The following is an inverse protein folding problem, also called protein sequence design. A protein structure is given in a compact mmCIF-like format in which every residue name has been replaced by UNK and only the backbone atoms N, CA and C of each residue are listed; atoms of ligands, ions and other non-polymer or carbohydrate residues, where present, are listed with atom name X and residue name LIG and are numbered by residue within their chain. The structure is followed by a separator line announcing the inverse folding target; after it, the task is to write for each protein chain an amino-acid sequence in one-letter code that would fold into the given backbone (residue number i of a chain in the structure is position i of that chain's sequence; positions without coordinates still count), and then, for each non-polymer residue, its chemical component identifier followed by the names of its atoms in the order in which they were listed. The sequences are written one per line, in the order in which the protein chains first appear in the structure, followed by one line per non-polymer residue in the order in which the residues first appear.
data_IF_621667778755
#
_entry.id   IF_621667778755
#
_cell.length_a   1.000
_cell.length_b   1.000
_cell.length_c   1.000
_cell.angle_alpha   90.00
_cell.angle_beta   90.00
_cell.angle_gamma   90.00
#
_symmetry.space_group_name_H-M   'P 1'
#
loop_
_entity.id
_entity.type
_entity.pdbx_description
1 polymer ?
#
# COMPACT_ATOMS: atom_id res chain seq x y z
N UNK A 1 15.05 8.43 -7.34
CA UNK A 1 13.85 8.49 -7.90
C UNK A 1 13.74 6.63 -8.29
N UNK A 2 12.97 6.22 -7.82
CA UNK A 2 12.63 4.55 -8.13
C UNK A 2 11.27 4.04 -8.94
N UNK A 3 11.38 3.59 -10.13
CA UNK A 3 10.87 3.07 -11.25
C UNK A 3 10.59 1.96 -11.53
N UNK A 4 9.51 0.93 -11.10
CA UNK A 4 9.25 -0.18 -11.32
C UNK A 4 8.27 -0.53 -12.22
N UNK A 5 8.22 -0.85 -13.37
CA UNK A 5 6.98 -1.36 -14.31
C UNK A 5 6.98 -2.43 -14.21
N UNK A 6 5.84 -2.77 -14.97
CA UNK A 6 5.15 -3.91 -14.98
C UNK A 6 6.25 -5.54 -15.90
N UNK A 7 6.49 -4.84 -16.55
CA UNK A 7 7.79 -5.40 -17.29
C UNK A 7 9.19 -5.72 -16.59
N UNK A 8 8.51 -6.08 -15.42
CA UNK A 8 10.03 -6.02 -14.18
C UNK A 8 11.09 -5.33 -14.56
N UNK A 9 11.10 -4.21 -15.29
CA UNK A 9 12.09 -3.33 -15.14
C UNK A 9 12.51 -2.24 -14.60
N UNK A 10 13.16 -2.02 -13.83
CA UNK A 10 13.70 -1.45 -12.65
C UNK A 10 14.31 -0.55 -13.14
N UNK A 11 13.78 0.90 -12.75
CA UNK A 11 15.00 2.55 -13.13
C UNK A 11 15.18 2.74 -12.18
N UNK A 12 16.59 3.39 -11.77
CA UNK A 12 16.53 4.29 -10.53
C UNK A 12 16.91 5.49 -11.16
N UNK A 13 17.46 6.68 -9.92
CA UNK A 13 17.89 7.90 -10.39
C UNK A 13 18.57 8.25 -9.13
N UNK A 14 19.60 8.08 -8.53
CA UNK A 14 20.93 7.45 -9.49
C UNK A 14 20.95 5.83 -10.26
N UNK A 15 21.58 5.70 -11.03
CA UNK A 15 21.39 4.25 -11.66
C UNK A 15 22.47 3.71 -10.91
N UNK A 16 23.24 3.40 -10.09
CA UNK A 16 23.73 3.03 -9.24
C UNK A 16 22.87 2.10 -8.27
N UNK A 17 21.71 2.82 -7.86
CA UNK A 17 20.64 2.14 -6.92
C UNK A 17 20.49 0.98 -7.07
N UNK A 18 19.68 0.94 -8.60
CA UNK A 18 19.29 -0.83 -8.99
C UNK A 18 20.09 -1.73 -8.76
N UNK A 19 21.79 -1.71 -8.35
CA UNK A 19 22.57 -2.38 -8.49
C UNK A 19 22.92 -2.50 -6.88
N UNK A 20 22.94 -1.49 -6.13
CA UNK A 20 23.28 -1.81 -4.54
C UNK A 20 22.90 -3.07 -3.75
N UNK A 21 24.06 -3.80 -3.76
CA UNK A 21 23.80 -4.84 -2.63
C UNK A 21 23.17 -4.45 -1.18
N UNK A 22 22.34 -5.43 -0.49
CA UNK A 22 21.44 -4.70 0.36
C UNK A 22 22.81 -5.26 1.57
N UNK A 23 22.69 -4.51 2.55
CA UNK A 23 23.28 -4.44 4.25
C UNK A 23 22.68 -5.27 4.81
N UNK A 24 23.47 -5.76 5.87
CA UNK A 24 22.90 -6.42 6.96
C UNK A 24 21.62 -5.61 7.50
N UNK A 25 21.72 -4.33 7.46
CA UNK A 25 20.21 -3.87 8.29
C UNK A 25 18.77 -3.71 7.42
N UNK A 26 19.02 -3.95 5.93
CA UNK A 26 18.27 -3.81 5.10
C UNK A 26 17.30 -4.53 5.30
N UNK A 27 16.17 -4.70 5.38
CA UNK A 27 14.44 -5.19 5.36
C UNK A 27 14.60 -6.12 4.15
N UNK A 28 14.93 -7.48 4.23
CA UNK A 28 15.06 -8.36 3.21
C UNK A 28 13.49 -9.42 3.21
N UNK A 29 12.75 -9.71 2.18
CA UNK A 29 11.66 -10.01 2.06
C UNK A 29 11.71 -11.93 1.74
N UNK A 30 11.49 -12.61 1.81
CA UNK A 30 11.10 -13.90 1.47
C UNK A 30 11.01 -13.94 0.04
N UNK A 31 11.73 -14.91 -0.74
CA UNK A 31 11.45 -15.06 -2.04
C UNK A 31 9.88 -15.61 -2.10
N UNK A 32 9.52 -15.16 -3.27
CA UNK A 32 7.67 -16.09 -3.66
C UNK A 32 7.60 -15.49 -4.74
N UNK A 33 7.68 -16.45 -6.18
CA UNK A 33 7.66 -16.61 -7.19
C UNK A 33 5.75 -16.70 -7.95
N UNK A 34 5.44 -17.30 -6.75
CA UNK A 34 3.95 -17.54 -6.93
C UNK A 34 2.74 -17.35 -6.10
N UNK A 35 1.97 -15.92 -6.10
CA UNK A 35 0.77 -15.67 -5.18
C UNK A 35 0.03 -16.49 -4.39
N UNK A 36 -0.72 -17.12 -5.63
CA UNK A 36 -1.40 -18.44 -5.01
C UNK A 36 -0.91 -19.85 -4.70
N UNK A 37 0.30 -19.90 -4.77
CA UNK A 37 0.59 -20.98 -3.88
C UNK A 37 1.57 -20.48 -2.67
N UNK A 38 1.52 -19.39 -2.93
CA UNK A 38 1.97 -18.88 -1.17
C UNK A 38 1.31 -18.41 -0.33
N UNK A 39 -0.57 -17.90 -0.88
CA UNK A 39 -1.50 -18.35 -0.29
C UNK A 39 -2.21 -19.28 0.32
N UNK A 40 -2.19 -20.29 -0.55
CA UNK A 40 -2.36 -21.75 0.09
C UNK A 40 -1.54 -21.93 0.56
N UNK A 41 -0.35 -21.93 0.88
CA UNK A 41 0.93 -22.39 1.69
C UNK A 41 0.51 -21.87 3.10
N UNK A 42 0.39 -20.50 2.64
CA UNK A 42 0.06 -19.67 4.40
C UNK A 42 -1.32 -20.01 4.94
N UNK A 43 -2.42 -20.53 4.25
CA UNK A 43 -3.83 -20.94 4.66
C UNK A 43 -3.28 -22.29 5.68
N UNK A 44 -2.15 -23.16 5.03
CA UNK A 44 -1.74 -24.62 5.24
C UNK A 44 -0.59 -24.65 6.70
N UNK A 45 0.17 -23.44 6.82
CA UNK A 45 1.25 -23.77 7.47
C UNK A 45 0.46 -22.51 8.67
N UNK A 46 -0.38 -21.68 8.82
CA UNK A 46 -0.87 -20.56 9.34
C UNK A 46 0.37 -19.54 9.66
N UNK A 47 1.33 -19.16 8.88
CA UNK A 47 2.38 -18.41 8.70
C UNK A 47 1.66 -17.70 7.70
N UNK A 48 1.88 -16.14 7.96
CA UNK A 48 1.99 -14.60 7.45
C UNK A 48 2.27 -15.03 5.37
N UNK A 49 1.19 -14.68 4.21
CA UNK A 49 1.42 -14.33 3.62
C UNK A 49 2.84 -13.29 3.04
N UNK A 50 3.56 -13.21 1.91
CA UNK A 50 4.17 -12.56 1.44
C UNK A 50 3.74 -10.76 1.90
N UNK A 51 2.69 -10.41 1.24
CA UNK A 51 1.37 -9.76 1.27
C UNK A 51 0.55 -10.18 2.19
N UNK A 52 0.90 -9.75 3.72
CA UNK A 52 -0.32 -9.62 4.42
C UNK A 52 -1.51 -8.66 3.85
N UNK A 53 -3.16 -8.72 4.26
CA UNK A 53 -3.65 -7.46 4.59
C UNK A 53 -3.42 -6.25 4.82
N UNK A 54 -2.57 -5.47 5.85
CA UNK A 54 -2.04 -4.62 5.69
C UNK A 54 -1.48 -4.14 5.19
N UNK A 55 -0.61 -4.85 4.46
CA UNK A 55 0.13 -4.08 3.35
C UNK A 55 -0.45 -3.77 2.03
N UNK A 56 -1.61 -4.67 1.64
CA UNK A 56 -2.59 -4.89 0.54
C UNK A 56 -3.51 -3.20 1.29
N UNK A 57 -3.79 -3.53 2.16
CA UNK A 57 -4.33 -2.11 2.68
C UNK A 57 -3.68 -1.30 2.88
N UNK A 58 -2.68 -0.64 3.21
CA UNK A 58 -1.70 0.56 3.09
C UNK A 58 -1.17 0.89 1.81
N UNK A 59 -0.55 -0.28 0.79
CA UNK A 59 -0.72 0.45 -0.55
C UNK A 59 -1.93 0.39 -1.58
N UNK A 60 -3.28 0.45 -1.12
CA UNK A 60 -4.54 0.61 -1.24
C UNK A 60 -4.61 1.84 -1.23
N UNK A 61 -4.47 2.49 0.24
CA UNK A 61 -4.76 3.76 0.76
C UNK A 61 -3.55 4.50 0.08
N UNK A 62 -2.75 4.60 -0.37
CA UNK A 62 -1.95 5.28 -0.93
C UNK A 62 -2.67 5.87 -2.22
N UNK A 63 -2.70 5.45 -3.39
CA UNK A 63 -3.78 5.12 -4.14
C UNK A 63 -4.94 5.92 -4.19
N UNK A 64 -5.79 5.70 -3.16
CA UNK A 64 -6.96 6.71 -2.74
C UNK A 64 -6.63 7.65 -2.28
N UNK A 65 -5.33 8.29 -1.18
CA UNK A 65 -5.40 9.43 -0.83
C UNK A 65 -4.46 10.22 -2.16
N UNK A 66 -3.89 9.72 -2.83
CA UNK A 66 -3.64 10.34 -4.35
C UNK A 66 -4.92 10.94 -5.12
N UNK A 67 -5.57 10.01 -5.68
CA UNK A 67 -6.94 10.54 -5.68
C UNK A 67 -8.04 11.55 -5.41
N UNK A 68 -7.69 11.40 -3.98
CA UNK A 68 -8.63 12.43 -3.40
C UNK A 68 -7.64 13.42 -3.79
N UNK A 69 -6.40 13.77 -3.22
CA UNK A 69 -5.52 14.83 -3.61
C UNK A 69 -5.54 15.53 -4.97
N UNK A 70 -5.86 14.64 -5.81
CA UNK A 70 -6.41 15.04 -7.56
C UNK A 70 -7.42 15.55 -7.27
N UNK A 71 -8.35 15.27 -6.75
CA UNK A 71 -9.99 15.66 -7.10
C UNK A 71 -9.86 17.56 -6.74
N UNK A 72 -9.52 17.36 -5.36
CA UNK A 72 -9.21 18.62 -4.31
C UNK A 72 -8.40 19.75 -5.13
N UNK A 73 -7.83 19.20 -5.87
CA UNK A 73 -6.25 19.95 -6.11
C UNK A 73 -5.31 20.82 -5.12
N UNK A 74 -5.22 19.77 -4.12
CA UNK A 74 -4.20 20.39 -3.13
C UNK A 74 -3.82 19.28 -2.47
N UNK A 75 -2.47 19.04 -1.78
CA UNK A 75 -2.15 18.84 -1.01
C UNK A 75 -2.84 17.85 0.40
N UNK A 76 -2.82 16.86 0.94
CA UNK A 76 -2.97 16.45 1.79
C UNK A 76 -2.34 16.08 2.41
N UNK A 77 -2.85 16.12 4.29
CA UNK A 77 -1.61 15.54 5.14
C UNK A 77 -2.15 14.04 5.59
N UNK A 78 -1.68 12.94 5.75
CA UNK A 78 -1.63 12.10 6.10
C UNK A 78 -1.62 11.21 7.59
N UNK A 79 -1.79 10.82 8.54
CA UNK A 79 -1.28 10.19 9.92
C UNK A 79 -1.52 8.45 9.10
N UNK A 80 -0.44 8.13 9.15
CA UNK A 80 -0.50 6.55 9.33
C UNK A 80 -0.76 5.60 10.38
N UNK A 81 -0.78 6.13 11.75
CA UNK A 81 -0.54 5.62 12.66
C UNK A 81 -2.54 5.44 13.17
N UNK A 82 -3.11 7.16 12.76
CA UNK A 82 -4.12 7.22 13.31
C UNK A 82 -5.10 6.67 12.02
N UNK A 83 -4.49 6.22 10.98
CA UNK A 83 -5.01 6.66 9.90
C UNK A 83 -6.14 7.15 9.45
N UNK A 84 -6.16 8.64 8.84
CA UNK A 84 -6.94 9.68 9.05
C UNK A 84 -6.10 11.00 8.68
N UNK A 85 -7.15 11.48 7.81
CA UNK A 85 -6.63 12.51 7.20
C UNK A 85 -6.49 13.46 8.03
N UNK A 86 -5.71 14.44 7.91
CA UNK A 86 -5.33 15.42 9.53
C UNK A 86 -5.64 16.98 8.78
N UNK A 87 -6.50 17.85 9.46
CA UNK A 87 -7.08 19.37 9.41
C UNK A 87 -7.29 19.38 7.87
N UNK A 88 -7.76 18.74 6.95
CA UNK A 88 -8.95 18.94 6.27
C UNK A 88 -10.49 17.83 6.41
N UNK A 89 -11.21 18.59 6.79
CA UNK A 89 -12.47 17.34 7.03
C UNK A 89 -13.42 17.12 5.38
N UNK A 90 -13.03 18.02 4.36
CA UNK A 90 -13.52 17.43 3.49
C UNK A 90 -12.67 16.58 2.44
N UNK A 91 -11.14 16.11 2.56
CA UNK A 91 -10.70 15.30 2.18
C UNK A 91 -11.00 13.84 3.45
N UNK A 92 -11.08 13.91 4.65
CA UNK A 92 -12.00 13.41 5.50
C UNK A 92 -12.40 12.24 5.14
N UNK A 93 -14.06 13.09 4.78
CA UNK A 93 -15.52 12.40 4.03
C UNK A 93 -15.23 11.83 2.87
N UNK A 94 -14.26 12.29 2.04
CA UNK A 94 -13.76 11.42 0.64
C UNK A 94 -12.97 10.09 1.13
N UNK A 95 -12.60 9.53 2.03
CA UNK A 95 -12.09 8.09 2.38
C UNK A 95 -13.33 7.33 2.35
N UNK A 96 -14.78 7.42 2.80
CA UNK A 96 -16.06 6.53 2.50
C UNK A 96 -17.06 7.22 1.78
N UNK A 97 -17.88 5.99 1.60
CA UNK A 97 -18.51 6.58 0.78
C UNK A 97 -19.72 6.58 1.62
N UNK A 98 -20.76 7.28 1.19
CA UNK A 98 -22.85 7.35 1.88
C UNK A 98 -22.58 5.24 1.63
N UNK A 99 -23.17 4.83 2.60
CA UNK A 99 -23.78 3.46 1.93
C UNK A 99 -25.94 3.65 1.85
N UNK A 100 -26.20 2.76 1.46
CA UNK A 100 -27.35 2.59 1.14
C UNK A 100 -27.81 2.08 3.18
N UNK A 101 -29.01 2.48 3.17
CA UNK A 101 -29.42 1.55 4.95
C UNK A 101 -29.43 0.34 4.97
N UNK A 102 -29.51 -0.06 5.95
CA UNK A 102 -28.97 -1.58 6.18
C UNK A 102 -27.90 -2.27 5.53
N UNK A 103 -27.07 -1.56 4.88
CA UNK A 103 -25.64 -2.19 4.44
C UNK A 103 -24.17 -1.28 4.91
N UNK A 104 -24.66 -0.84 6.13
CA UNK A 104 -23.60 -0.24 7.39
C UNK A 104 -22.09 -1.13 7.49
N UNK A 105 -20.98 -0.70 7.61
CA UNK A 105 -20.32 -1.20 8.14
C UNK A 105 -20.80 -1.54 9.86
N UNK A 106 -20.79 -2.98 10.37
CA UNK A 106 -20.31 -3.00 11.92
C UNK A 106 -18.92 -2.11 12.32
N UNK A 107 -19.13 -1.19 13.52
CA UNK A 107 -18.21 -0.48 14.05
C UNK A 107 -17.65 -1.03 14.88
#
# INVERSE_FOLDING_TARGET
EVLVSRNNKLETTPAELANRPLGSTDTRLYKSDNHKANWINSIRSRKAPICPATVGYRSASICQLAAIAERLDRPINWDPKAESVVGDAVAQRMQGRPRRAGYELPV
#
